data_IF_638569502092
#
_entry.id   IF_638569502092
#
_cell.length_a   1.000
_cell.length_b   1.000
_cell.length_c   1.000
_cell.angle_alpha   90.00
_cell.angle_beta   90.00
_cell.angle_gamma   90.00
#
_symmetry.space_group_name_H-M   'P 1'
#
loop_
_entity.id
_entity.type
_entity.pdbx_description
1 polymer ?
#
# COMPACT_ATOMS: atom_id res chain seq x y z
N UNK A 1 18.51 -9.11 -33.60
CA UNK A 1 20.20 -8.73 -32.56
C UNK A 1 20.71 -7.06 -33.13
N UNK A 2 19.41 -6.80 -32.16
CA UNK A 2 19.57 -5.33 -31.89
C UNK A 2 18.59 -5.46 -30.65
N UNK A 3 18.82 -6.13 -29.41
CA UNK A 3 18.25 -5.65 -28.30
C UNK A 3 19.16 -5.23 -27.24
N UNK A 4 20.75 -5.64 -27.42
CA UNK A 4 21.95 -5.30 -26.59
C UNK A 4 22.10 -4.28 -26.54
N UNK A 5 22.14 -3.66 -26.70
CA UNK A 5 22.79 -2.16 -26.34
C UNK A 5 21.70 -0.54 -25.90
N UNK A 6 20.14 -1.32 -25.66
CA UNK A 6 19.34 -0.24 -25.04
C UNK A 6 19.21 -0.94 -23.05
N UNK A 7 20.19 -1.73 -22.50
CA UNK A 7 19.93 -2.42 -21.54
C UNK A 7 20.39 -1.30 -20.11
N UNK A 8 19.39 -0.32 -19.71
CA UNK A 8 20.17 0.28 -18.13
C UNK A 8 20.31 1.42 -18.71
N UNK A 9 19.89 2.65 -19.75
CA UNK A 9 19.87 3.86 -19.53
C UNK A 9 19.40 4.12 -17.78
N UNK A 10 20.58 4.25 -16.91
CA UNK A 10 20.33 4.89 -15.47
C UNK A 10 20.18 6.06 -15.50
N UNK A 11 18.95 6.53 -14.27
CA UNK A 11 18.90 8.04 -14.34
C UNK A 11 20.44 8.85 -13.73
N UNK A 12 20.58 9.78 -13.38
CA UNK A 12 21.71 10.46 -12.96
C UNK A 12 21.85 9.72 -11.86
N UNK A 13 22.97 9.85 -11.28
CA UNK A 13 23.13 8.56 -9.46
C UNK A 13 23.04 10.09 -8.57
N UNK A 14 22.86 11.24 -8.84
CA UNK A 14 22.39 12.22 -8.09
C UNK A 14 20.69 12.47 -7.83
N UNK A 15 19.90 11.73 -8.42
CA UNK A 15 18.75 11.48 -8.67
C UNK A 15 18.26 10.42 -7.18
N UNK A 16 18.47 9.58 -7.12
CA UNK A 16 18.44 8.50 -6.36
C UNK A 16 18.92 9.11 -4.81
N UNK A 17 17.70 8.72 -3.69
CA UNK A 17 17.80 9.33 -2.26
C UNK A 17 19.53 8.60 -1.64
N UNK A 18 19.49 9.53 -0.83
CA UNK A 18 20.88 9.44 -0.41
C UNK A 18 20.62 9.60 1.26
N UNK A 19 21.34 8.27 1.92
CA UNK A 19 21.31 7.98 3.33
C UNK A 19 21.98 9.23 4.05
N UNK A 20 23.09 9.35 3.50
CA UNK A 20 24.34 10.48 4.07
C UNK A 20 23.44 11.65 4.23
N UNK A 21 22.53 12.23 3.53
CA UNK A 21 21.51 13.31 3.19
C UNK A 21 20.50 13.13 4.32
N UNK A 22 19.75 14.71 4.18
CA UNK A 22 18.72 14.59 5.09
C UNK A 22 17.82 13.73 5.24
N UNK A 23 17.43 12.93 4.38
CA UNK A 23 16.47 12.01 3.81
C UNK A 23 17.14 10.57 5.35
N UNK A 24 18.22 10.41 5.15
CA UNK A 24 18.65 9.73 5.90
C UNK A 24 18.63 10.04 7.80
N UNK A 25 18.16 11.43 8.13
CA UNK A 25 18.17 11.55 9.47
C UNK A 25 17.17 10.67 10.01
N UNK A 26 17.45 10.38 11.80
CA UNK A 26 16.42 9.84 12.27
C UNK A 26 16.22 10.63 13.78
N UNK A 27 14.90 10.15 14.03
CA UNK A 27 14.59 11.25 15.34
C UNK A 27 15.43 11.24 16.75
N UNK A 28 16.14 9.67 16.57
CA UNK A 28 16.94 9.56 18.05
C UNK A 28 18.19 9.12 17.14
N UNK A 29 19.13 10.37 17.28
CA UNK A 29 20.80 9.72 16.94
C UNK A 29 20.77 8.18 17.31
N UNK A 30 21.50 7.46 16.04
CA UNK A 30 21.63 6.35 16.06
C UNK A 30 23.69 5.94 15.83
N UNK A 31 24.28 5.41 16.08
CA UNK A 31 25.73 5.01 15.61
C UNK A 31 25.29 4.45 14.04
N UNK A 32 25.96 4.56 12.68
CA UNK A 32 26.11 3.97 11.79
C UNK A 32 26.62 2.48 11.93
N UNK A 33 25.64 1.55 11.30
CA UNK A 33 25.96 0.35 11.27
C UNK A 33 27.07 0.12 10.31
N UNK A 34 27.68 -1.13 11.03
CA UNK A 34 29.24 -2.10 10.63
C UNK A 34 28.88 -2.61 9.04
N UNK A 35 28.10 -2.65 8.41
CA UNK A 35 27.69 -3.62 7.44
C UNK A 35 26.24 -3.21 6.65
N UNK A 36 25.21 -2.59 7.42
CA UNK A 36 24.09 -1.81 6.51
C UNK A 36 23.41 -0.54 6.57
N UNK A 37 23.37 -0.21 5.44
CA UNK A 37 23.07 0.85 5.80
C UNK A 37 22.09 1.62 5.85
N UNK A 38 21.43 2.74 6.95
CA UNK A 38 20.48 2.99 7.41
C UNK A 38 19.05 2.57 6.68
N UNK A 39 18.84 2.72 5.52
CA UNK A 39 17.48 2.21 5.08
C UNK A 39 17.34 0.87 5.01
N UNK A 40 18.72 -0.03 4.67
CA UNK A 40 18.14 -2.02 4.83
C UNK A 40 17.79 -1.74 6.86
N UNK A 41 18.09 -0.91 7.23
CA UNK A 41 18.38 -1.14 8.82
C UNK A 41 16.29 -0.87 8.87
N UNK A 42 15.46 -0.02 8.33
CA UNK A 42 14.65 0.44 8.26
C UNK A 42 13.89 -0.72 7.84
N UNK A 43 13.80 -1.35 6.33
CA UNK A 43 13.26 -2.21 6.15
C UNK A 43 13.37 -3.47 7.12
N UNK A 44 14.41 -4.04 7.74
CA UNK A 44 14.68 -4.62 8.76
C UNK A 44 13.65 -4.57 10.36
N UNK A 45 13.59 -3.13 10.21
CA UNK A 45 13.12 -2.93 11.77
C UNK A 45 11.57 -2.71 11.26
N UNK A 46 10.37 -2.75 9.87
CA UNK A 46 9.82 -3.10 9.45
C UNK A 46 9.05 -4.22 9.34
N UNK A 47 9.86 -5.14 8.89
CA UNK A 47 9.98 -6.81 8.67
C UNK A 47 9.59 -7.15 10.30
N UNK A 48 10.13 -6.71 11.18
CA UNK A 48 10.08 -7.24 12.34
C UNK A 48 8.63 -6.55 13.02
N UNK A 49 8.40 -5.42 12.88
CA UNK A 49 7.27 -4.94 13.34
C UNK A 49 6.10 -6.25 13.38
N UNK A 50 5.17 -5.74 14.76
CA UNK A 50 3.83 -6.60 14.82
C UNK A 50 2.94 -6.15 14.08
N UNK A 51 2.93 -5.11 13.60
CA UNK A 51 2.02 -4.36 12.59
C UNK A 51 2.26 -4.99 10.89
N UNK A 52 3.44 -5.02 10.48
CA UNK A 52 3.28 -5.71 9.31
C UNK A 52 3.13 -7.50 9.59
N UNK A 53 3.38 -8.26 10.72
CA UNK A 53 3.18 -9.51 11.24
C UNK A 53 1.67 -9.60 10.73
N UNK A 54 0.66 -8.70 11.05
CA UNK A 54 -0.32 -8.92 11.27
C UNK A 54 -1.31 -8.92 9.68
N UNK A 55 -0.68 -7.81 9.08
CA UNK A 55 -0.88 -7.77 7.36
C UNK A 55 -1.18 -9.76 6.88
N UNK A 56 -0.53 -10.09 7.66
CA UNK A 56 -1.02 -11.68 7.22
C UNK A 56 -2.48 -12.53 7.47
N UNK A 57 -3.00 -11.61 8.40
CA UNK A 57 -4.59 -11.59 9.00
C UNK A 57 -5.47 -10.21 8.85
N UNK A 58 -5.18 -9.40 8.03
CA UNK A 58 -6.15 -8.61 7.30
C UNK A 58 -6.37 -8.75 5.71
N UNK A 59 -7.50 -9.16 5.07
CA UNK A 59 -7.85 -8.90 4.37
C UNK A 59 -7.06 -7.99 2.96
N UNK A 60 -7.07 -8.33 1.40
CA UNK A 60 -6.52 -7.44 0.62
C UNK A 60 -8.01 -7.04 0.14
N UNK A 61 -8.62 -7.63 -0.50
CA UNK A 61 -10.22 -7.14 -1.43
C UNK A 61 -11.35 -8.11 -0.62
N UNK A 62 -10.82 -9.90 -0.32
CA UNK A 62 -11.81 -10.73 0.01
C UNK A 62 -12.30 -10.98 1.54
N UNK A 63 -12.55 -10.18 1.66
CA UNK A 63 -13.03 -10.62 3.79
C UNK A 63 -13.92 -11.71 3.33
N UNK A 64 -13.58 -12.25 4.35
CA UNK A 64 -14.50 -13.72 4.75
C UNK A 64 -15.90 -13.78 5.55
N UNK A 65 -16.75 -13.83 4.81
CA UNK A 65 -18.10 -13.78 6.15
C UNK A 65 -18.25 -14.87 7.24
N UNK A 66 -18.38 -15.18 8.33
CA UNK A 66 -18.64 -16.12 8.96
C UNK A 66 -19.24 -17.15 8.21
N UNK A 67 -19.92 -17.37 7.03
CA UNK A 67 -20.66 -18.11 6.77
C UNK A 67 -20.18 -18.85 5.64
N UNK A 68 -18.90 -18.39 4.82
CA UNK A 68 -18.33 -19.04 3.76
C UNK A 68 -17.75 -19.69 3.74
N UNK A 69 -17.40 -20.74 2.62
CA UNK A 69 -16.99 -21.79 2.82
C UNK A 69 -15.55 -21.73 2.63
N UNK A 70 -14.29 -22.83 3.94
CA UNK A 70 -13.49 -22.82 3.55
C UNK A 70 -12.57 -23.00 2.71
N UNK A 71 -11.82 -21.94 2.49
CA UNK A 71 -11.03 -21.65 1.25
C UNK A 71 -9.15 -20.85 2.36
N UNK A 72 -8.41 -21.03 1.22
CA UNK A 72 -7.27 -20.05 1.81
C UNK A 72 -6.56 -19.42 0.58
N UNK A 73 -7.10 -19.61 -0.56
CA UNK A 73 -6.47 -18.87 -1.90
C UNK A 73 -6.16 -17.69 -2.06
N UNK A 74 -7.44 -16.37 -1.02
CA UNK A 74 -7.44 -15.39 -1.30
C UNK A 74 -6.21 -14.25 -0.53
N UNK A 75 -5.92 -13.64 -1.58
CA UNK A 75 -4.15 -12.61 -0.84
C UNK A 75 -4.61 -12.47 0.28
N UNK A 76 -3.82 -12.46 1.17
CA UNK A 76 -3.37 -11.35 2.47
C UNK A 76 -2.78 -10.03 2.21
N UNK A 77 -2.72 -9.22 3.22
CA UNK A 77 -2.55 -8.01 2.68
C UNK A 77 -0.75 -7.90 2.62
N UNK A 78 -0.15 -8.80 3.61
CA UNK A 78 1.31 -9.72 3.80
C UNK A 78 1.38 -10.29 2.19
N UNK A 79 0.86 -10.71 1.79
CA UNK A 79 1.22 -11.34 0.20
C UNK A 79 0.99 -9.95 -0.85
N UNK A 80 0.15 -9.72 -0.93
CA UNK A 80 0.11 -7.84 -1.63
C UNK A 80 1.22 -7.23 -1.52
N UNK A 81 1.69 -7.09 -0.12
CA UNK A 81 2.86 -6.27 0.21
C UNK A 81 4.28 -6.48 -0.27
N UNK A 82 4.57 -8.00 -0.34
CA UNK A 82 5.61 -8.84 -1.22
C UNK A 82 5.48 -8.87 -2.85
N UNK A 83 4.29 -8.40 -3.40
CA UNK A 83 4.40 -8.39 -4.64
C UNK A 83 4.51 -7.13 -4.81
N UNK A 84 4.01 -6.30 -4.20
CA UNK A 84 4.47 -4.78 -4.59
C UNK A 84 5.72 -4.57 -4.33
N UNK A 85 6.01 -5.26 -3.13
CA UNK A 85 8.01 -5.33 -2.53
C UNK A 85 8.65 -5.29 -3.97
N UNK A 86 8.58 -6.70 -4.27
CA UNK A 86 9.26 -7.03 -5.54
C UNK A 86 9.06 -6.27 -6.94
N UNK A 87 8.10 -6.01 -7.58
CA UNK A 87 7.64 -4.95 -8.33
C UNK A 87 8.45 -3.35 -8.36
N UNK A 88 8.64 -2.63 -6.97
CA UNK A 88 9.09 -1.54 -6.60
C UNK A 88 10.78 -2.19 -6.58
N UNK A 89 10.84 -2.72 -6.67
CA UNK A 89 12.77 -3.19 -6.08
C UNK A 89 13.09 -3.55 -7.83
N UNK A 90 12.34 -3.79 -8.69
CA UNK A 90 12.70 -3.94 -10.13
C UNK A 90 12.66 -2.47 -10.14
N UNK A 91 11.00 -1.88 -10.30
CA UNK A 91 11.78 -0.33 -10.97
C UNK A 91 13.02 0.50 -10.38
N UNK A 92 13.00 0.22 -9.03
CA UNK A 92 14.22 1.14 -8.49
C UNK A 92 15.42 0.33 -9.15
N UNK A 93 15.62 -1.22 -9.22
CA UNK A 93 17.14 -1.36 -9.92
C UNK A 93 17.12 -0.70 -11.75
N UNK A 94 16.01 -0.87 -12.58
CA UNK A 94 15.86 -0.28 -13.60
C UNK A 94 16.60 1.04 -14.02
N UNK A 95 15.55 1.93 -12.43
CA UNK A 95 16.29 3.21 -12.47
C UNK A 95 17.47 3.99 -12.05
N UNK A 96 18.29 3.03 -11.31
CA UNK A 96 19.16 3.29 -10.77
C UNK A 96 18.92 3.87 -9.50
N UNK A 97 17.49 3.85 -9.08
CA UNK A 97 17.22 4.58 -7.61
C UNK A 97 18.14 3.73 -6.46
N UNK A 98 17.56 4.14 -5.32
CA UNK A 98 17.67 3.58 -4.06
C UNK A 98 16.88 2.53 -3.49
N UNK A 99 17.45 1.18 -3.70
CA UNK A 99 16.62 0.04 -3.88
C UNK A 99 16.26 -0.29 -1.86
N UNK A 100 17.16 0.14 -1.79
CA UNK A 100 17.06 0.04 0.09
C UNK A 100 15.70 0.71 0.30
N UNK A 101 15.51 1.80 0.10
CA UNK A 101 14.62 2.82 0.68
C UNK A 101 13.16 2.34 -0.06
N UNK A 102 13.67 2.39 -0.88
CA UNK A 102 11.82 1.71 -1.59
C UNK A 102 11.48 0.66 -1.80
N UNK A 103 12.78 -0.29 -1.18
CA UNK A 103 12.39 -1.87 -0.52
C UNK A 103 11.39 -0.77 0.89
N UNK A 104 12.12 -0.46 1.79
CA UNK A 104 11.36 -0.15 3.34
C UNK A 104 10.07 0.42 2.87
N UNK A 105 9.91 1.84 2.06
CA UNK A 105 8.68 2.35 1.77
C UNK A 105 7.88 1.41 0.91
N UNK A 106 7.97 0.36 0.30
CA UNK A 106 7.18 -1.15 -0.73
C UNK A 106 6.64 -1.55 0.91
N UNK A 107 7.15 -2.25 2.12
CA UNK A 107 7.20 -2.84 3.40
C UNK A 107 6.13 -2.02 4.20
N UNK A 108 6.33 -0.79 3.87
CA UNK A 108 5.67 -0.41 5.06
C UNK A 108 3.99 0.29 4.68
N UNK A 109 3.84 0.64 3.23
CA UNK A 109 3.02 1.23 2.28
C UNK A 109 1.45 1.37 3.17
N UNK A 110 1.41 -0.61 3.09
CA UNK A 110 -0.21 -1.01 3.55
C UNK A 110 -0.19 -0.90 5.16
N UNK A 111 0.91 -1.32 5.98
CA UNK A 111 1.11 -1.44 7.39
C UNK A 111 -0.21 -0.60 8.45
N UNK A 112 -1.04 0.69 7.74
CA UNK A 112 -1.67 1.77 8.43
C UNK A 112 -3.26 0.99 8.18
N UNK A 113 -3.50 -0.18 7.50
CA UNK A 113 -4.75 0.32 7.43
C UNK A 113 -5.44 -1.09 8.36
N UNK A 114 -6.57 -0.98 8.47
CA UNK A 114 -7.41 -1.59 9.13
C UNK A 114 -7.88 -2.77 9.29
N UNK A 115 -8.76 -3.66 9.84
CA UNK A 115 -9.70 -4.96 9.38
C UNK A 115 -10.43 -4.50 8.50
N UNK A 116 -10.54 -5.22 7.67
CA UNK A 116 -11.30 -5.24 6.51
C UNK A 116 -11.20 -4.10 5.20
N UNK A 117 -9.77 -3.88 5.08
CA UNK A 117 -9.17 -2.81 4.45
C UNK A 117 -9.92 -1.73 4.36
N UNK A 118 -10.63 -1.69 2.92
CA UNK A 118 -11.53 -0.18 2.71
C UNK A 118 -11.98 0.01 3.17
N UNK A 119 -12.86 -0.99 3.34
CA UNK A 119 -14.56 -0.65 4.11
C UNK A 119 -13.94 -0.70 5.57
N UNK A 120 -13.36 -1.57 6.09
CA UNK A 120 -12.95 -0.89 7.74
C UNK A 120 -12.69 0.62 7.88
N UNK A 121 -11.56 0.93 6.75
CA UNK A 121 -11.32 2.22 7.00
C UNK A 121 -12.31 3.67 6.83
N UNK A 122 -13.45 3.22 5.61
CA UNK A 122 -14.67 4.09 5.54
C UNK A 122 -15.18 4.34 6.85
N UNK A 123 -15.61 3.19 7.61
CA UNK A 123 -15.78 2.74 9.04
C UNK A 123 -15.32 3.70 9.46
N UNK A 124 -14.07 3.47 10.12
CA UNK A 124 -13.31 4.02 11.17
C UNK A 124 -13.64 5.53 10.73
N UNK A 125 -13.13 6.07 9.66
CA UNK A 125 -12.91 7.51 9.35
C UNK A 125 -14.90 8.01 9.59
N UNK A 126 -16.28 7.53 9.73
CA UNK A 126 -17.43 7.67 9.81
C UNK A 126 -17.58 7.83 11.40
N UNK A 127 -16.70 6.73 12.04
CA UNK A 127 -17.32 6.78 13.47
C UNK A 127 -16.35 7.87 13.95
N UNK A 128 -14.90 8.16 13.39
CA UNK A 128 -14.13 9.25 14.19
C UNK A 128 -15.08 10.80 13.84
N UNK A 129 -15.19 11.12 12.58
CA UNK A 129 -15.78 12.63 12.36
C UNK A 129 -16.91 12.75 13.38
N UNK A 130 -17.83 12.09 13.86
CA UNK A 130 -18.88 12.00 14.95
C UNK A 130 -17.71 12.78 16.02
N UNK A 131 -16.63 12.67 16.20
CA UNK A 131 -16.00 13.25 17.25
C UNK A 131 -14.66 14.48 16.76
N UNK A 132 -14.93 15.08 15.54
CA UNK A 132 -13.96 16.11 15.00
C UNK A 132 -12.67 15.81 14.73
N UNK A 133 -13.05 14.25 14.32
CA UNK A 133 -11.44 13.70 14.09
C UNK A 133 -11.73 12.87 12.66
N UNK A 134 -10.30 12.21 11.63
CA UNK A 134 -10.87 11.50 10.78
C UNK A 134 -9.58 10.09 10.69
N UNK A 135 -10.02 9.14 9.98
CA UNK A 135 -8.82 8.20 9.44
C UNK A 135 -8.66 8.11 8.14
N UNK A 136 -6.71 7.67 8.37
CA UNK A 136 -5.98 7.16 6.88
C UNK A 136 -5.20 6.76 7.13
N UNK A 137 -5.38 5.91 6.58
CA UNK A 137 -4.27 4.65 6.62
C UNK A 137 -2.82 5.40 6.46
N UNK A 138 -2.77 6.17 6.13
CA UNK A 138 -0.71 6.86 5.81
C UNK A 138 -0.57 7.45 7.18
N UNK A 139 -1.54 8.12 7.40
CA UNK A 139 -1.66 8.80 8.99
C UNK A 139 -1.33 7.67 9.77
N UNK A 140 -2.12 6.84 9.77
CA UNK A 140 -1.85 5.92 10.78
C UNK A 140 -0.73 4.83 11.08
N UNK A 141 -0.24 4.38 9.52
CA UNK A 141 0.97 3.89 9.19
C UNK A 141 2.01 4.81 9.74
N UNK A 142 1.74 6.22 10.08
CA UNK A 142 3.14 6.95 10.56
C UNK A 142 2.88 6.77 11.80
N UNK A 143 1.85 6.56 12.27
CA UNK A 143 1.57 6.63 14.18
C UNK A 143 2.20 5.37 14.63
N UNK A 144 1.85 4.35 14.14
CA UNK A 144 1.88 2.79 14.11
C UNK A 144 3.99 2.96 14.11
N UNK A 145 4.53 3.60 12.96
CA UNK A 145 6.09 3.59 13.48
C UNK A 145 7.01 4.40 14.14
N UNK A 146 5.91 5.53 14.72
CA UNK A 146 6.46 6.31 15.37
C UNK A 146 6.13 6.47 16.98
N UNK A 147 5.13 5.79 17.07
CA UNK A 147 4.69 5.77 18.31
C UNK A 147 4.14 4.08 19.08
N UNK A 148 3.63 3.20 18.30
CA UNK A 148 2.75 2.02 18.65
C UNK A 148 3.54 1.06 18.74
N UNK A 149 4.75 0.46 17.67
CA UNK A 149 5.81 -0.52 17.63
C UNK A 149 6.76 0.36 19.38
N UNK A 150 6.89 -0.81 19.83
CA UNK A 150 7.28 -0.68 21.15
C UNK A 150 8.61 -2.04 21.07
N UNK A 151 9.81 -1.04 20.67
CA UNK A 151 10.59 -2.50 19.99
C UNK A 151 11.91 -2.40 20.55
N UNK A 152 12.04 -0.62 21.23
CA UNK A 152 13.25 -0.15 21.60
C UNK A 152 13.33 0.57 23.06
N UNK A 153 14.47 0.05 24.07
CA UNK A 153 14.37 0.33 25.22
C UNK A 153 14.32 1.75 25.08
N UNK A 154 15.17 2.07 24.69
CA UNK A 154 15.70 4.21 24.68
C UNK A 154 14.40 4.83 24.00
N UNK A 155 13.55 4.17 23.25
CA UNK A 155 12.32 5.00 23.01
C UNK A 155 11.42 4.46 21.94
N UNK A 156 10.26 5.16 21.77
CA UNK A 156 8.97 4.40 21.41
C UNK A 156 9.29 4.45 19.94
N UNK A 157 8.61 3.68 19.52
CA UNK A 157 8.56 3.52 17.39
C UNK A 157 9.69 3.04 17.46
N UNK A 158 9.47 2.76 15.76
CA UNK A 158 11.27 2.16 15.03
C UNK A 158 11.82 2.95 14.93
N UNK A 159 11.81 4.28 14.96
CA UNK A 159 13.03 5.22 15.32
C UNK A 159 13.80 4.48 13.51
N UNK A 160 12.45 4.80 12.48
CA UNK A 160 13.04 5.19 10.69
C UNK A 160 13.93 6.28 10.58
N UNK A 161 14.09 6.34 9.45
CA UNK A 161 14.78 7.60 8.62
C UNK A 161 13.76 8.58 7.83
N UNK A 162 13.62 9.93 8.13
CA UNK A 162 13.08 10.71 7.55
C UNK A 162 12.38 10.55 5.89
N UNK A 163 13.14 9.84 5.18
CA UNK A 163 13.04 9.14 3.68
C UNK A 163 11.98 8.02 3.68
N UNK A 164 11.98 7.57 4.36
CA UNK A 164 11.24 6.47 4.86
C UNK A 164 9.71 7.12 5.53
N UNK A 165 9.80 7.79 6.23
CA UNK A 165 8.65 8.31 7.74
C UNK A 165 7.72 9.15 6.53
N UNK A 166 8.36 10.35 5.56
CA UNK A 166 7.80 11.16 4.53
C UNK A 166 7.45 10.12 3.32
N UNK A 167 8.23 9.30 2.97
CA UNK A 167 7.26 8.64 2.14
C UNK A 167 6.02 7.45 2.13
N UNK A 168 6.16 7.14 3.68
CA UNK A 168 4.63 6.44 3.75
C UNK A 168 3.57 7.42 3.83
N UNK A 169 3.79 8.85 4.13
CA UNK A 169 3.11 9.56 4.02
C UNK A 169 2.71 10.30 3.13
N UNK A 170 3.71 10.44 1.86
CA UNK A 170 3.51 11.37 0.43
C UNK A 170 3.40 9.99 -0.84
N UNK A 171 3.37 8.73 -0.42
CA UNK A 171 3.31 7.61 -1.42
C UNK A 171 2.29 7.94 -2.37
N UNK A 172 1.19 8.09 -1.71
CA UNK A 172 -0.02 8.05 -2.60
C UNK A 172 -1.18 9.27 -2.79
N UNK A 173 -1.07 10.25 -1.77
CA UNK A 173 -1.27 11.56 -1.44
C UNK A 173 -0.76 13.09 -0.98
N UNK A 174 -1.06 13.87 -1.42
CA UNK A 174 -0.31 15.19 -0.86
C UNK A 174 -1.27 15.41 0.25
N UNK A 175 -0.43 16.25 1.37
CA UNK A 175 -0.86 16.83 2.46
C UNK A 175 -0.80 18.23 2.36
N UNK A 176 -1.63 19.37 3.26
CA UNK A 176 -1.29 20.65 3.36
C UNK A 176 -0.68 20.93 4.29
N UNK A 177 0.36 21.87 4.42
CA UNK A 177 0.86 22.10 5.86
C UNK A 177 -0.92 23.09 6.80
N UNK A 178 -1.73 23.88 6.23
CA UNK A 178 -3.08 23.87 6.52
C UNK A 178 -3.90 22.94 6.84
N UNK A 179 -3.86 21.86 6.69
CA UNK A 179 -5.08 20.88 7.17
C UNK A 179 -4.13 20.11 8.10
N UNK A 180 -3.09 19.91 8.21
CA UNK A 180 -1.95 19.01 9.20
C UNK A 180 -0.62 19.44 9.10
N UNK A 181 -0.65 20.38 10.16
CA UNK A 181 0.32 21.61 10.80
C UNK A 181 1.15 20.61 11.50
N UNK A 182 1.17 19.25 12.25
CA UNK A 182 2.25 18.44 12.70
C UNK A 182 2.85 17.43 11.36
N UNK A 183 2.79 17.79 10.49
CA UNK A 183 3.33 17.26 9.14
C UNK A 183 4.52 17.97 8.97
N UNK A 184 4.49 19.08 9.54
CA UNK A 184 5.29 19.67 8.93
C UNK A 184 6.62 19.16 8.62
N UNK A 185 7.28 18.72 9.66
CA UNK A 185 8.85 17.78 9.40
C UNK A 185 9.30 17.41 8.07
N UNK A 186 7.64 16.63 6.88
CA UNK A 186 7.98 16.50 6.31
C UNK A 186 7.53 17.09 4.97
N UNK A 187 8.19 18.22 4.80
CA UNK A 187 8.49 18.86 4.08
C UNK A 187 7.18 18.96 2.86
N UNK A 188 5.82 19.47 3.03
CA UNK A 188 5.06 19.03 2.63
C UNK A 188 4.63 19.70 1.18
N UNK A 189 5.40 20.94 1.42
CA UNK A 189 5.48 21.49 -0.11
C UNK A 189 6.43 21.02 -1.35
N UNK A 190 7.15 19.98 -0.75
CA UNK A 190 7.84 19.60 -1.96
C UNK A 190 7.25 18.31 -2.27
N UNK A 191 8.02 18.04 -3.47
CA UNK A 191 7.33 15.81 -3.74
C UNK A 191 8.43 15.20 -3.21
N UNK A 192 7.84 14.26 -3.04
CA UNK A 192 8.68 13.10 -2.45
C UNK A 192 9.62 12.59 -3.24
N UNK A 193 10.65 11.55 -2.87
CA UNK A 193 11.29 11.11 -4.22
C UNK A 193 11.04 10.37 -4.60
N UNK A 194 11.92 10.08 -6.31
CA UNK A 194 11.44 9.26 -7.11
C UNK A 194 10.68 7.77 -6.32
N UNK A 195 11.66 7.24 -5.68
CA UNK A 195 11.76 5.77 -4.62
C UNK A 195 10.11 5.75 -3.75
N UNK A 196 9.14 6.89 -3.44
CA UNK A 196 8.43 7.02 -3.41
C UNK A 196 7.23 7.26 -3.60
N UNK A 197 7.24 8.09 -4.87
CA UNK A 197 6.52 7.97 -6.32
C UNK A 197 6.13 6.97 -7.29
N UNK A 198 6.90 6.29 -7.06
CA UNK A 198 6.70 4.93 -7.63
C UNK A 198 5.73 3.95 -6.50
N UNK A 199 5.72 4.03 -5.55
CA UNK A 199 5.20 2.54 -5.04
C UNK A 199 3.28 2.94 -5.29
N UNK A 200 2.62 3.83 -4.96
CA UNK A 200 1.59 4.15 -5.34
C UNK A 200 1.07 3.06 -6.58
N UNK A 201 2.11 3.62 -7.46
CA UNK A 201 2.38 2.82 -9.25
C UNK A 201 2.00 1.34 -9.09
N UNK A 202 3.62 1.07 -8.25
CA UNK A 202 3.47 -0.54 -7.83
C UNK A 202 2.91 -1.16 -7.37
N UNK A 203 1.87 -0.80 -6.27
CA UNK A 203 1.03 -0.83 -5.54
C UNK A 203 -0.50 -1.04 -6.87
N UNK A 204 -0.86 -0.23 -7.62
CA UNK A 204 -1.64 -0.07 -8.49
C UNK A 204 -1.62 -1.23 -9.63
N UNK A 205 -0.27 -1.48 -9.99
CA UNK A 205 0.07 -2.88 -11.45
C UNK A 205 0.22 -3.55 -10.02
N UNK A 206 -0.03 -4.07 -9.13
CA UNK A 206 0.21 -5.48 -8.05
C UNK A 206 -1.65 -5.58 -8.27
N UNK A 207 -2.22 -5.15 -7.42
CA UNK A 207 -3.58 -5.19 -7.00
C UNK A 207 -4.34 -5.00 -8.68
N UNK A 208 -3.94 -4.47 -10.04
CA UNK A 208 -4.51 -4.75 -10.75
C UNK A 208 -4.67 -6.05 -11.80
N UNK A 209 -3.67 -6.74 -11.37
CA UNK A 209 -3.51 -7.90 -11.85
C UNK A 209 -4.33 -8.87 -10.37
N UNK A 210 -3.74 -8.79 -9.23
CA UNK A 210 -4.21 -10.03 -8.59
C UNK A 210 -5.67 -9.53 -8.79
N UNK A 211 -6.57 -8.34 -8.50
CA UNK A 211 -7.60 -8.74 -8.56
C UNK A 211 -8.93 -8.84 -9.75
N UNK A 212 -8.18 -8.98 -10.85
CA UNK A 212 -8.33 -9.94 -11.92
C UNK A 212 -7.97 -11.76 -11.82
N UNK A 213 -7.07 -12.13 -11.46
CA UNK A 213 -7.15 -13.24 -11.02
C UNK A 213 -8.09 -13.79 -10.42
N UNK A 214 -7.75 -12.76 -9.11
CA UNK A 214 -9.11 -13.38 -8.04
C UNK A 214 -10.45 -13.38 -8.22
N UNK A 215 -10.93 -12.32 -9.25
CA UNK A 215 -12.14 -11.71 -9.46
C UNK A 215 -12.52 -13.37 -10.46
N UNK A 216 -12.08 -13.86 -11.77
CA UNK A 216 -11.31 -15.07 -12.08
C UNK A 216 -11.69 -15.99 -11.41
N UNK A 217 -10.89 -16.58 -10.33
CA UNK A 217 -10.89 -17.60 -9.60
C UNK A 217 -12.22 -17.53 -8.76
N UNK A 218 -12.77 -16.80 -8.24
CA UNK A 218 -13.72 -16.71 -7.71
C UNK A 218 -15.00 -17.37 -8.30
N UNK A 219 -14.93 -16.74 -9.74
CA UNK A 219 -16.43 -17.07 -10.16
C UNK A 219 -17.12 -16.04 -10.32
N UNK A 220 -16.64 -14.59 -9.92
CA UNK A 220 -17.46 -13.44 -9.91
C UNK A 220 -17.21 -12.60 -10.83
N UNK A 221 -15.93 -12.69 -11.49
CA UNK A 221 -15.63 -12.08 -12.93
C UNK A 221 -15.98 -13.46 -13.98
N UNK A 222 -16.24 -13.21 -15.57
CA UNK A 222 -16.11 -14.38 -16.14
C UNK A 222 -14.94 -13.37 -17.24
N UNK A 223 -14.42 -14.45 -17.78
CA UNK A 223 -13.30 -14.49 -18.96
C UNK A 223 -13.95 -13.65 -19.37
N UNK A 224 -14.93 -14.05 -20.44
CA UNK A 224 -15.73 -12.95 -21.88
C UNK A 224 -15.41 -11.57 -21.56
N UNK A 225 -16.24 -11.31 -20.13
CA UNK A 225 -16.45 -9.86 -19.87
C UNK A 225 -15.25 -9.51 -19.49
N UNK A 226 -14.30 -10.01 -18.48
CA UNK A 226 -12.74 -9.44 -18.44
C UNK A 226 -12.39 -8.91 -19.99
N UNK A 227 -12.34 -9.94 -21.21
CA UNK A 227 -11.69 -9.55 -22.44
C UNK A 227 -12.67 -8.64 -23.49
N UNK A 228 -13.93 -8.19 -22.74
CA UNK A 228 -14.52 -7.29 -23.50
C UNK A 228 -14.03 -5.93 -22.79
N UNK A 229 -14.14 -6.11 -21.70
CA UNK A 229 -13.99 -4.83 -20.63
C UNK A 229 -12.49 -4.14 -20.27
N UNK A 230 -12.07 -4.66 -20.79
CA UNK A 230 -10.06 -4.69 -20.08
C UNK A 230 -9.43 -4.84 -21.52
N UNK A 231 -9.25 -3.67 -22.23
CA UNK A 231 -8.67 -3.88 -23.52
C UNK A 231 -7.35 -4.26 -23.60
N UNK A 232 -6.40 -3.61 -22.24
CA UNK A 232 -5.16 -4.40 -22.22
C UNK A 232 -4.81 -6.01 -21.85
N UNK A 233 -6.03 -6.54 -21.16
CA UNK A 233 -6.27 -8.12 -20.98
C UNK A 233 -6.50 -8.19 -22.28
N UNK A 234 -7.62 -8.10 -23.54
CA UNK A 234 -7.97 -8.77 -24.51
C UNK A 234 -6.37 -9.23 -25.33
N UNK A 235 -5.66 -8.00 -25.09
CA UNK A 235 -4.58 -8.08 -26.31
C UNK A 235 -3.79 -9.03 -26.26
N UNK A 236 -3.56 -9.09 -25.06
CA UNK A 236 -2.60 -9.75 -24.09
C UNK A 236 -2.98 -11.69 -24.84
N UNK A 237 -4.12 -11.86 -23.61
CA UNK A 237 -4.74 -12.81 -24.16
C UNK A 237 -4.95 -13.96 -25.69
N UNK A 238 -4.88 -12.57 -26.25
CA UNK A 238 -5.37 -13.17 -27.60
C UNK A 238 -4.43 -13.33 -28.60
N UNK A 239 -2.81 -13.00 -27.59
CA UNK A 239 -1.37 -12.88 -28.17
C UNK A 239 -0.69 -14.30 -27.52
N UNK A 240 -1.63 -14.75 -26.59
CA UNK A 240 -1.54 -16.30 -25.63
C UNK A 240 -1.68 -17.11 -25.94
N UNK A 241 -3.09 -16.97 -26.40
CA UNK A 241 -4.21 -17.90 -26.91
C UNK A 241 -3.87 -18.68 -28.65
N UNK A 242 -3.14 -17.48 -29.23
CA UNK A 242 -2.43 -17.86 -30.66
C UNK A 242 -1.12 -18.60 -30.59
N UNK A 243 -0.36 -18.11 -29.53
CA UNK A 243 0.65 -18.79 -29.30
C UNK A 243 0.89 -20.18 -28.99
N UNK A 244 -0.34 -20.77 -27.66
CA UNK A 244 -0.63 -22.11 -27.09
C UNK A 244 -1.91 -22.07 -27.14
N UNK A 245 -1.89 -22.51 -28.46
CA UNK A 245 -3.46 -23.06 -28.48
C UNK A 245 -4.17 -24.04 -27.66
N UNK A 246 -2.98 -24.91 -27.36
CA UNK A 246 -3.57 -26.08 -26.36
C UNK A 246 -3.45 -25.71 -24.94
N UNK A 247 -2.87 -24.88 -24.22
CA UNK A 247 -3.43 -24.48 -23.32
C UNK A 247 -4.02 -24.18 -22.45
N UNK A 248 -4.37 -24.89 -21.38
CA UNK A 248 -5.79 -24.95 -20.48
C UNK A 248 -5.97 -23.49 -19.98
N UNK A 249 -7.34 -23.37 -19.85
CA UNK A 249 -7.81 -21.84 -19.86
C UNK A 249 -6.85 -21.17 -18.39
N UNK A 250 -6.98 -21.76 -17.44
CA UNK A 250 -6.31 -21.16 -15.90
C UNK A 250 -4.95 -21.13 -16.78
N UNK A 251 -3.87 -21.50 -17.22
CA UNK A 251 -2.91 -21.42 -17.95
C UNK A 251 -2.74 -19.69 -18.87
N UNK A 252 -3.72 -20.00 -19.85
CA UNK A 252 -3.77 -18.91 -20.63
C UNK A 252 -4.08 -17.40 -19.81
N UNK A 253 -5.18 -17.80 -18.89
CA UNK A 253 -5.46 -16.47 -18.32
C UNK A 253 -4.02 -15.92 -17.10
N UNK A 254 -3.58 -16.84 -16.62
CA UNK A 254 -2.44 -16.49 -15.81
C UNK A 254 -0.61 -15.72 -16.91
N UNK A 255 -0.51 -16.44 -17.45
CA UNK A 255 0.31 -16.25 -18.31
C UNK A 255 -0.19 -14.35 -19.19
N UNK A 256 -1.68 -14.68 -19.34
CA UNK A 256 -2.16 -13.27 -19.81
C UNK A 256 -1.43 -12.09 -18.34
N UNK A 257 -1.85 -12.02 -17.61
CA UNK A 257 -1.46 -11.42 -16.32
C UNK A 257 -0.17 -11.01 -16.13
N UNK A 258 1.10 -12.45 -16.26
CA UNK A 258 2.17 -12.13 -16.56
C UNK A 258 2.88 -10.97 -17.38
N UNK A 259 2.21 -11.05 -18.50
CA UNK A 259 2.27 -10.38 -19.69
C UNK A 259 2.21 -8.89 -19.59
N UNK A 260 0.46 -8.60 -19.23
CA UNK A 260 0.01 -7.60 -18.68
C UNK A 260 1.06 -6.52 -17.79
N UNK A 261 1.35 -7.28 -16.77
CA UNK A 261 2.10 -6.76 -15.32
C UNK A 261 3.12 -6.34 -16.13
N UNK A 262 4.05 -7.31 -16.93
CA UNK A 262 5.73 -6.50 -17.52
C UNK A 262 5.37 -5.85 -18.44
N UNK A 263 4.18 -5.49 -19.02
CA UNK A 263 4.20 -4.39 -20.12
C UNK A 263 3.64 -2.85 -19.00
N UNK A 264 3.19 -2.84 -17.77
CA UNK A 264 3.13 -1.88 -17.30
C UNK A 264 4.17 -1.70 -16.13
N UNK A 265 5.40 -2.55 -15.88
CA UNK A 265 6.13 -2.21 -15.55
C UNK A 265 7.29 -1.48 -16.25
N UNK A 266 7.13 -2.17 -17.40
CA UNK A 266 8.12 -1.90 -18.92
C UNK A 266 7.57 -0.03 -18.78
N UNK A 267 6.54 -0.32 -19.44
CA UNK A 267 5.91 1.48 -19.64
C UNK A 267 6.20 2.55 -18.81
N UNK A 268 6.15 2.06 -17.48
CA UNK A 268 6.09 3.29 -16.28
C UNK A 268 8.29 3.59 -16.36
N UNK A 269 8.57 2.15 -16.29
CA UNK A 269 10.01 2.60 -16.23
C UNK A 269 10.43 3.47 -17.67
N UNK A 270 10.20 3.42 -19.01
CA UNK A 270 10.09 4.35 -19.98
C UNK A 270 9.93 5.53 -19.76
N UNK A 271 8.60 5.89 -19.43
CA UNK A 271 8.03 6.97 -18.78
C UNK A 271 8.18 7.83 -17.77
N UNK A 272 9.02 7.14 -17.03
CA UNK A 272 9.67 7.73 -16.07
C UNK A 272 11.25 8.51 -16.52
N UNK A 273 12.00 7.71 -17.25
CA UNK A 273 12.83 8.19 -17.62
C UNK A 273 12.71 9.07 -19.00
N UNK A 274 11.90 9.32 -20.12
CA UNK A 274 11.46 9.87 -21.00
C UNK A 274 10.92 11.27 -19.93
N UNK A 275 10.46 11.67 -18.71
CA UNK A 275 10.05 12.35 -17.77
C UNK A 275 10.91 13.15 -17.57
N UNK A 276 11.89 12.31 -16.73
CA UNK A 276 13.07 13.24 -16.61
C UNK A 276 13.90 13.50 -17.08
N UNK A 277 14.34 13.06 -18.24
CA UNK A 277 14.99 13.31 -19.49
C UNK A 277 14.69 14.97 -20.24
N UNK A 278 13.33 14.74 -20.25
CA UNK A 278 12.25 15.89 -21.15
C UNK A 278 12.76 17.04 -19.84
N UNK A 279 12.74 16.37 -18.77
CA UNK A 279 12.84 17.79 -17.72
C UNK A 279 14.04 18.72 -17.71
N UNK A 280 15.29 17.83 -17.79
CA UNK A 280 16.11 18.24 -17.36
C UNK A 280 17.45 17.93 -16.11
N UNK A 281 16.03 17.94 -15.01
CA UNK A 281 16.62 17.26 -13.99
C UNK A 281 17.40 16.16 -13.59
N UNK A 282 18.43 16.22 -12.94
CA UNK A 282 19.51 15.86 -12.89
C UNK A 282 20.07 15.52 -10.84
N UNK A 283 19.13 15.78 -10.24
CA UNK A 283 19.41 15.92 -8.78
C UNK A 283 17.99 15.52 -7.82
N UNK A 284 18.28 15.27 -7.00
CA UNK A 284 16.99 14.42 -6.04
C UNK A 284 15.81 16.00 -5.63
N UNK A 285 17.32 16.83 -5.42
CA UNK A 285 16.58 18.28 -5.11
C UNK A 285 15.69 18.93 -6.36
N UNK A 286 15.94 18.81 -7.57
CA UNK A 286 15.35 18.96 -8.70
C UNK A 286 14.48 17.78 -8.63
N UNK A 287 14.25 17.04 -8.40
CA UNK A 287 12.95 15.98 -8.12
C UNK A 287 11.90 16.49 -7.35
N UNK A 288 12.24 17.23 -6.15
CA UNK A 288 11.38 17.56 -4.76
C UNK A 288 10.82 18.80 -4.89
N UNK A 289 11.23 19.83 -6.31
CA UNK A 289 10.53 21.01 -6.28
C UNK A 289 9.96 20.81 -7.74
N UNK A 290 9.96 19.68 -8.09
CA UNK A 290 9.08 19.29 -9.90
C UNK A 290 7.78 20.07 -9.27
N UNK A 291 6.75 20.31 -10.66
CA UNK A 291 5.56 20.86 -10.36
C UNK A 291 4.50 20.38 -10.06
N UNK A 292 5.05 18.87 -10.60
CA UNK A 292 4.33 17.60 -10.82
C UNK A 292 5.02 16.18 -10.16
N UNK A 293 4.66 14.82 -10.02
CA UNK A 293 5.06 13.67 -9.77
C UNK A 293 5.65 13.28 -11.45
N UNK A 294 6.98 13.01 -11.37
CA UNK A 294 7.90 12.66 -12.57
C UNK A 294 7.30 10.89 -12.70
N UNK A 295 7.26 9.75 -11.66
CA UNK A 295 6.14 8.76 -11.78
C UNK A 295 4.46 8.70 -12.14
N UNK A 296 4.97 8.46 -13.63
CA UNK A 296 3.45 7.68 -13.92
C UNK A 296 3.87 7.32 -15.19
N UNK A 297 2.44 6.64 -15.42
CA UNK A 297 2.64 5.69 -17.30
C UNK A 297 2.30 6.62 -17.86
N UNK A 298 2.56 5.89 -19.18
CA UNK A 298 2.70 6.57 -20.63
C UNK A 298 0.97 7.40 -20.78
N UNK A 299 0.24 8.01 -21.62
CA UNK A 299 -1.03 8.47 -21.69
C UNK A 299 -2.01 7.36 -22.78
N UNK A 300 -1.24 6.28 -23.17
CA UNK A 300 -1.21 5.62 -23.83
C UNK A 300 -1.66 4.43 -22.94
N UNK A 301 -0.62 3.97 -21.86
CA UNK A 301 -0.81 2.65 -21.02
C UNK A 301 -1.74 3.09 -19.68
N UNK A 302 -1.66 4.66 -19.62
CA UNK A 302 -2.92 5.42 -18.22
C UNK A 302 -4.00 5.14 -18.91
N UNK A 303 -4.61 5.26 -20.13
CA UNK A 303 -5.74 5.15 -20.96
C UNK A 303 -6.02 3.34 -20.38
N UNK A 304 -5.21 2.15 -20.81
CA UNK A 304 -5.80 0.86 -20.40
C UNK A 304 -5.65 0.72 -19.35
N UNK A 305 -5.02 1.25 -17.98
CA UNK A 305 -4.93 1.10 -16.78
C UNK A 305 -6.14 1.61 -15.87
N UNK A 306 -6.80 3.21 -16.24
CA UNK A 306 -7.91 3.72 -16.23
C UNK A 306 -9.23 2.57 -16.22
N UNK A 307 -9.24 2.22 -17.91
CA UNK A 307 -10.45 1.06 -18.19
C UNK A 307 -10.65 -0.02 -17.51
N UNK A 308 -9.66 -0.73 -17.32
CA UNK A 308 -9.34 -1.88 -16.24
C UNK A 308 -9.86 -1.69 -15.14
N UNK A 309 -9.35 -0.82 -14.25
CA UNK A 309 -9.58 0.37 -12.98
C UNK A 309 -11.03 0.38 -13.08
N UNK A 310 -11.89 0.83 -14.27
CA UNK A 310 -13.43 0.95 -13.86
C UNK A 310 -13.86 -0.09 -14.00
N UNK A 311 -13.31 -1.07 -14.43
CA UNK A 311 -14.16 -2.32 -15.24
C UNK A 311 -14.01 -3.47 -14.08
N UNK A 312 -12.90 -3.39 -12.85
CA UNK A 312 -12.94 -3.63 -11.44
C UNK A 312 -14.13 -3.14 -10.49
N UNK A 313 -14.00 -1.81 -10.63
CA UNK A 313 -14.63 -1.27 -9.42
C UNK A 313 -16.21 -1.49 -10.03
N UNK A 314 -16.93 -1.85 -11.11
CA UNK A 314 -18.13 -1.87 -12.15
C UNK A 314 -18.66 -3.12 -11.51
N UNK A 315 -17.89 -4.17 -11.82
CA UNK A 315 -17.88 -5.63 -11.90
C UNK A 315 -17.69 -6.67 -11.03
N UNK A 316 -16.67 -6.04 -9.86
CA UNK A 316 -16.20 -6.85 -9.02
C UNK A 316 -16.16 -6.11 -7.58
N UNK A 317 -15.42 -4.58 -7.56
CA UNK A 317 -15.96 -4.30 -5.92
C UNK A 317 -17.51 -4.39 -5.28
N UNK A 318 -18.41 -3.62 -6.89
CA UNK A 318 -19.33 -2.89 -6.40
C UNK A 318 -20.86 -4.41 -6.84
N UNK A 319 -19.84 -6.07 -6.57
CA UNK A 319 -20.63 -6.79 -6.95
C UNK A 319 -21.65 -7.09 -5.39
N UNK A 320 -22.47 -7.70 -5.69
CA UNK A 320 -23.73 -8.14 -4.67
C UNK A 320 -22.57 -8.80 -3.55
N UNK A 321 -21.40 -9.86 -4.10
CA UNK A 321 -20.71 -10.76 -2.78
C UNK A 321 -20.25 -9.90 -2.34
N UNK A 322 -19.52 -8.37 -2.93
CA UNK A 322 -18.47 -7.48 -1.82
C UNK A 322 -19.41 -6.36 -1.30
N UNK A 323 -20.99 -6.28 -1.81
CA UNK A 323 -21.87 -5.24 -0.87
C UNK A 323 -21.60 -6.03 0.55
N UNK A 324 -22.23 -7.67 0.25
CA UNK A 324 -22.43 -7.61 1.73
C UNK A 324 -21.14 -7.71 2.72
N UNK A 325 -19.91 -8.09 2.44
CA UNK A 325 -18.94 -8.17 2.90
C UNK A 325 -18.51 -6.58 3.41
N UNK A 326 -18.89 -5.39 2.99
CA UNK A 326 -18.66 -3.81 3.13
C UNK A 326 -19.64 -3.61 4.06
N UNK A 327 -21.00 -4.49 3.90
CA UNK A 327 -21.46 -3.96 4.99
C UNK A 327 -21.58 -4.62 6.55
N UNK A 328 -21.23 -5.65 6.20
CA UNK A 328 -20.41 -6.64 7.45
C UNK A 328 -19.80 -5.95 8.01
N UNK A 329 -18.23 -5.27 7.36
CA UNK A 329 -17.16 -5.03 7.96
C UNK A 329 -17.65 -3.38 8.84
N UNK A 330 -18.87 -2.63 7.77
CA UNK A 330 -19.26 -1.40 8.79
C UNK A 330 -19.76 -1.84 9.86
N UNK A 331 -20.78 -3.00 9.59
CA UNK A 331 -21.58 -3.39 11.33
C UNK A 331 -20.45 -3.52 12.60
N UNK A 332 -19.78 -4.34 12.17
CA UNK A 332 -18.38 -4.68 12.91
C UNK A 332 -17.63 -3.81 13.53
N UNK A 333 -17.37 -2.91 12.36
CA UNK A 333 -15.90 -1.84 12.76
C UNK A 333 -16.78 -0.88 13.89
N UNK A 334 -18.21 -0.19 13.27
CA UNK A 334 -18.83 1.03 14.20
C UNK A 334 -19.39 0.41 15.47
N UNK A 335 -19.72 -0.97 15.16
CA UNK A 335 -20.37 -1.61 16.39
C UNK A 335 -19.16 -2.05 17.57
N UNK A 336 -18.20 -2.05 17.19
CA UNK A 336 -17.02 -2.28 18.06
C UNK A 336 -16.68 -1.00 18.92
N UNK A 337 -16.31 0.16 17.55
CA UNK A 337 -15.74 1.55 18.09
C UNK A 337 -16.95 1.97 19.02
N UNK A 338 -18.36 1.75 18.77
CA UNK A 338 -19.57 2.91 19.96
C UNK A 338 -19.53 1.44 21.49
N UNK A 339 -19.17 0.61 20.98
CA UNK A 339 -19.55 -0.58 22.71
C UNK A 339 -18.23 -0.06 23.55
N UNK A 340 -16.68 0.49 22.38
CA UNK A 340 -15.90 0.54 23.40
C UNK A 340 -15.79 2.13 24.16
N UNK A 341 -16.25 2.97 22.62
CA UNK A 341 -16.63 4.43 23.54
C UNK A 341 -17.89 4.31 24.70
N UNK A 342 -18.82 3.80 24.33
CA UNK A 342 -19.50 3.36 25.76
C UNK A 342 -19.07 2.40 27.31
N UNK A 343 -17.65 1.32 26.80
CA UNK A 343 -17.30 0.90 28.07
C UNK A 343 -15.75 0.96 27.50
N UNK A 344 -14.92 1.85 28.07
CA UNK A 344 -13.54 1.73 27.80
C UNK A 344 -12.55 0.82 28.37
N UNK A 345 -13.69 -0.04 29.40
CA UNK A 345 -12.56 -1.26 29.75
C UNK A 345 -12.36 -2.21 29.15
N UNK A 346 -13.07 -1.99 28.13
CA UNK A 346 -13.10 -3.18 26.51
C UNK A 346 -11.11 -2.97 25.88
N UNK A 347 -11.29 -1.73 26.18
CA UNK A 347 -10.06 -1.93 25.72
C UNK A 347 -8.20 -2.15 26.80
N UNK A 348 -7.57 -3.02 26.29
CA UNK A 348 -6.29 -3.11 27.12
C UNK A 348 -5.23 -1.84 27.67
N UNK A 349 -4.87 -2.27 28.95
CA UNK A 349 -4.74 -1.39 30.11
C UNK A 349 -3.51 -0.58 29.54
N UNK A 350 -2.47 -0.80 28.78
CA UNK A 350 -1.43 -0.06 27.63
C UNK A 350 -2.34 1.03 26.25
N UNK A 351 -3.36 0.82 26.58
CA UNK A 351 -4.52 1.98 25.52
C UNK A 351 -5.22 2.81 26.62
N UNK A 352 -5.69 2.16 27.48
CA UNK A 352 -6.19 3.04 28.59
C UNK A 352 -5.87 4.24 29.23
N UNK A 353 -4.25 3.66 29.73
CA UNK A 353 -3.16 4.60 29.80
C UNK A 353 -2.61 5.85 29.29
N UNK A 354 -3.18 5.82 27.96
CA UNK A 354 -3.11 7.04 26.88
C UNK A 354 -4.37 7.65 26.83
N UNK A 355 -5.29 7.78 26.76
CA UNK A 355 -6.53 7.77 26.73
C UNK A 355 -6.54 10.27 27.38
N UNK A 356 -5.91 10.22 28.32
CA UNK A 356 -5.69 11.18 29.28
C UNK A 356 -4.70 12.29 27.85
N UNK A 357 -3.61 11.49 26.97
CA UNK A 357 -3.26 12.48 26.01
C UNK A 357 -3.64 12.55 25.23
N UNK A 358 -4.84 11.57 24.49
CA UNK A 358 -4.56 11.14 22.93
C UNK A 358 -6.11 11.24 22.61
N UNK A 359 -6.80 11.29 23.91
CA UNK A 359 -8.77 11.13 23.67
C UNK A 359 -9.13 9.39 23.38
N UNK A 360 -10.56 9.47 23.79
CA UNK A 360 -10.87 8.08 23.88
C UNK A 360 -10.94 7.76 22.76
N UNK A 361 -11.72 8.75 21.83
CA UNK A 361 -11.78 8.16 20.06
C UNK A 361 -11.19 7.98 19.34
N UNK A 362 -9.41 8.22 19.71
CA UNK A 362 -8.53 8.48 18.58
C UNK A 362 -7.79 7.05 19.29
N UNK A 363 -8.10 6.81 20.86
CA UNK A 363 -6.98 5.39 21.16
C UNK A 363 -7.98 4.29 20.76
N UNK A 364 -9.59 4.21 20.85
CA UNK A 364 -10.12 3.26 19.94
C UNK A 364 -10.24 3.00 18.58
N UNK A 365 -10.24 4.30 17.83
CA UNK A 365 -9.32 3.93 16.57
C UNK A 365 -8.23 3.42 16.35
N UNK A 366 -7.18 3.62 17.20
CA UNK A 366 -5.82 3.04 16.78
C UNK A 366 -6.04 1.42 17.35
N UNK A 367 -6.59 0.95 18.51
CA UNK A 367 -6.63 -0.05 19.38
C UNK A 367 -7.08 -1.06 17.88
N UNK A 368 -8.71 -0.67 17.09
CA UNK A 368 -9.71 -1.07 16.14
C UNK A 368 -8.65 -1.41 14.49
N UNK A 369 -8.02 -0.18 14.46
CA UNK A 369 -6.74 -0.25 13.55
C UNK A 369 -5.93 -1.29 13.31
N UNK A 370 -5.64 -1.71 14.71
CA UNK A 370 -4.31 -2.51 15.05
C UNK A 370 -5.03 -3.95 15.15
N UNK A 371 -5.94 -4.26 14.92
CA UNK A 371 -7.16 -5.63 14.80
C UNK A 371 -6.64 -6.28 13.50
N UNK A 372 -6.12 -7.80 13.61
CA UNK A 372 -6.33 -8.43 11.93
C UNK A 372 -8.12 -8.41 12.48
N UNK A 373 -8.61 -9.58 11.03
CA UNK A 373 -10.38 -9.33 10.73
C UNK A 373 -10.79 -10.31 11.68
N UNK A 374 -10.10 -11.62 11.92
CA UNK A 374 -10.42 -12.63 12.81
C UNK A 374 -10.34 -12.11 13.88
N UNK A 375 -9.67 -11.34 14.76
CA UNK A 375 -9.70 -10.62 16.31
C UNK A 375 -10.70 -9.68 16.29
N UNK A 376 -10.89 -8.82 15.22
CA UNK A 376 -12.01 -8.02 15.46
C UNK A 376 -13.53 -8.65 15.55
N UNK A 377 -13.58 -9.80 14.79
CA UNK A 377 -15.15 -10.26 14.77
C UNK A 377 -15.13 -11.18 15.94
N UNK A 378 -13.98 -11.64 16.49
CA UNK A 378 -14.03 -12.32 17.86
C UNK A 378 -14.56 -11.30 18.91
N UNK A 379 -14.06 -10.41 19.36
CA UNK A 379 -13.98 -8.92 19.75
C UNK A 379 -15.74 -8.46 19.63
N UNK A 380 -16.10 -8.40 18.88
CA UNK A 380 -17.38 -7.77 18.37
C UNK A 380 -18.19 -8.74 18.55
N UNK A 381 -18.16 -10.24 18.53
CA UNK A 381 -19.16 -11.52 19.12
C UNK A 381 -19.19 -11.16 21.03
N UNK A 382 -18.53 -11.26 21.35
CA UNK A 382 -18.00 -11.45 22.64
C UNK A 382 -18.78 -9.82 23.34
N UNK A 383 -18.67 -8.61 22.69
CA UNK A 383 -18.98 -7.62 23.34
C UNK A 383 -20.54 -7.60 23.25
N UNK A 384 -21.40 -8.34 22.25
CA UNK A 384 -22.91 -8.54 22.47
C UNK A 384 -23.12 -9.80 23.02
N UNK A 385 -22.37 -10.60 23.42
CA UNK A 385 -22.95 -11.94 24.59
C UNK A 385 -22.97 -11.06 25.94
N UNK A 386 -22.48 -9.92 26.20
CA UNK A 386 -22.59 -9.31 27.55
C UNK A 386 -23.28 -8.03 27.56
#
# INVERSE_FOLDING_TARGET
>A
MAIESNLLALLPSAIAANEHGELGRRTHAEPPHRYRTSFERDGARILHARAFRRLAGKTQVFARLPDDPPGDHFRSRLTHTLEVTQISRTLAHALGLNRELTEALALAHDIGHPPFGHAGEKALDHSLRAHGLGFDHNLHALRIVTWFEDRHAAFRGLNLTLGVREGIIKHSRDYSASSHPELGEYFLDLRPPLEAQLIDLADEIAYLTADLDDGLESGILSLERVRQGVPIFRIFHDSVVRQYPEARQKIAVNETLKRMMNALVTDLIDEVRARVSESGIKTLDEIRMAPKRLAALSPAMEADRAAAKGFLYDNFYNSPGMERVHNHATEVVEGLFTAIMTDPGLLPEDHRAQIPAEGLARIVADYIAGMTDSYIEQLWTRSRKG
#
